data_IF_451478253447
#
_entry.id   IF_451478253447
#
_cell.length_a   1.000
_cell.length_b   1.000
_cell.length_c   1.000
_cell.angle_alpha   90.00
_cell.angle_beta   90.00
_cell.angle_gamma   90.00
#
_symmetry.space_group_name_H-M   'P 1'
#
loop_
_entity.id
_entity.type
_entity.pdbx_description
1 polymer ?
#
# COMPACT_ATOMS: atom_id res chain seq x y z
N UNK A 1 9.90 -10.12 15.89
CA UNK A 1 8.68 -9.70 16.16
C UNK A 1 8.40 -8.35 17.07
N UNK A 2 9.38 -8.31 17.91
CA UNK A 2 9.37 -7.22 18.98
C UNK A 2 9.36 -5.96 18.25
N UNK A 3 10.12 -6.00 17.65
CA UNK A 3 11.32 -4.17 16.64
C UNK A 3 9.40 -3.55 15.59
N UNK A 4 8.85 -4.60 14.96
CA UNK A 4 7.81 -4.10 14.35
C UNK A 4 6.69 -3.85 15.12
N UNK A 5 6.55 -4.14 16.28
CA UNK A 5 5.41 -3.40 17.09
C UNK A 5 5.73 -2.62 17.78
N UNK A 6 7.14 -2.47 18.06
CA UNK A 6 7.83 -1.35 19.12
C UNK A 6 7.20 0.08 17.83
N UNK A 7 7.81 0.29 16.94
CA UNK A 7 7.72 1.06 15.99
C UNK A 7 6.61 1.40 15.46
N UNK A 8 5.18 0.55 15.76
CA UNK A 8 4.08 0.36 15.53
C UNK A 8 3.53 1.17 16.65
N UNK A 9 3.63 0.98 18.21
CA UNK A 9 3.48 1.26 19.43
C UNK A 9 3.86 2.56 19.28
N UNK A 10 5.06 3.64 19.77
CA UNK A 10 5.75 4.12 20.42
C UNK A 10 5.75 5.06 19.53
N UNK A 11 5.83 6.46 20.14
CA UNK A 11 5.65 7.70 19.15
C UNK A 11 7.01 7.76 18.55
N UNK A 12 7.68 7.75 18.88
CA UNK A 12 9.28 7.72 17.70
C UNK A 12 8.75 7.06 16.67
N UNK A 13 8.67 5.61 17.05
CA UNK A 13 8.20 4.82 16.14
C UNK A 13 7.35 5.06 14.52
N UNK A 14 6.26 5.71 15.68
CA UNK A 14 5.18 6.52 14.39
C UNK A 14 5.76 7.30 13.53
N UNK A 15 6.35 8.86 14.36
CA UNK A 15 7.10 9.96 13.64
C UNK A 15 8.04 9.02 12.61
N UNK A 16 8.75 8.17 12.55
CA UNK A 16 9.06 7.34 11.02
C UNK A 16 8.64 7.27 10.36
N UNK A 17 7.36 6.31 10.51
CA UNK A 17 6.79 5.72 10.00
C UNK A 17 5.88 7.13 8.96
N UNK A 18 5.53 8.35 9.42
CA UNK A 18 4.66 9.21 9.27
C UNK A 18 6.27 9.99 8.11
N UNK A 19 7.66 10.23 8.55
CA UNK A 19 8.33 10.57 7.85
C UNK A 19 8.14 9.68 6.37
N UNK A 20 8.63 8.39 6.65
CA UNK A 20 8.13 7.47 5.31
C UNK A 20 7.15 7.97 4.74
N UNK A 21 6.01 7.97 4.74
CA UNK A 21 4.37 8.75 3.97
C UNK A 21 4.67 10.21 3.85
N UNK A 22 4.91 10.74 4.37
CA UNK A 22 5.71 12.08 3.13
C UNK A 22 6.22 11.86 2.33
N UNK A 23 7.62 11.69 2.47
CA UNK A 23 8.50 11.59 1.71
C UNK A 23 8.15 10.54 0.47
N UNK A 24 7.09 9.35 0.66
CA UNK A 24 6.59 8.79 -0.78
C UNK A 24 5.82 9.79 -1.39
N UNK A 25 5.21 10.31 -0.49
CA UNK A 25 4.07 11.42 -0.96
C UNK A 25 4.80 12.45 -1.60
N UNK A 26 5.61 13.60 -1.47
CA UNK A 26 6.37 14.14 -1.86
C UNK A 26 7.76 14.37 -2.95
N UNK A 27 8.36 13.10 -2.80
CA UNK A 27 9.29 12.72 -3.22
C UNK A 27 8.82 12.98 -4.80
N UNK A 28 9.59 13.70 -5.77
CA UNK A 28 9.62 13.97 -7.24
C UNK A 28 9.35 12.34 -8.26
N UNK A 29 8.69 12.57 -8.97
CA UNK A 29 8.14 11.76 -9.75
C UNK A 29 9.29 11.21 -10.09
N UNK A 30 9.86 9.97 -10.57
CA UNK A 30 10.88 9.55 -11.15
C UNK A 30 12.47 9.75 -10.64
N UNK A 31 12.12 10.09 -9.05
CA UNK A 31 13.38 10.30 -8.06
C UNK A 31 13.67 9.60 -7.36
N UNK A 32 14.71 9.51 -6.71
CA UNK A 32 14.31 8.44 -5.21
C UNK A 32 14.10 7.38 -5.17
N UNK A 33 14.29 6.67 -6.34
CA UNK A 33 14.04 5.16 -6.08
C UNK A 33 14.09 4.52 -5.49
N UNK A 34 15.40 4.19 -5.30
CA UNK A 34 16.03 3.47 -4.27
C UNK A 34 15.17 3.41 -2.72
N UNK A 35 15.02 5.39 -2.39
CA UNK A 35 14.64 5.50 -1.19
C UNK A 35 13.15 5.28 -0.94
N UNK A 36 12.53 5.29 -2.52
CA UNK A 36 11.11 4.78 -2.18
C UNK A 36 10.51 3.74 -1.31
N UNK A 37 11.88 2.81 -3.00
CA UNK A 37 11.70 1.23 -2.20
C UNK A 37 11.86 0.74 -1.01
N UNK A 38 12.86 1.64 -0.50
CA UNK A 38 13.50 1.16 0.87
C UNK A 38 12.18 1.56 2.25
N UNK A 39 11.37 2.71 1.63
CA UNK A 39 10.35 3.17 2.94
C UNK A 39 9.36 2.22 2.63
N UNK A 40 8.75 1.83 1.28
CA UNK A 40 7.21 1.07 0.57
C UNK A 40 7.51 -0.09 1.06
N UNK A 41 9.08 -0.58 0.97
CA UNK A 41 9.01 -2.34 1.51
C UNK A 41 9.11 -1.95 3.36
N UNK A 42 9.34 -1.30 4.10
CA UNK A 42 9.62 -1.17 5.15
C UNK A 42 8.00 -0.92 5.96
N UNK A 43 7.50 0.12 5.10
CA UNK A 43 5.90 0.43 5.25
C UNK A 43 5.15 -1.29 5.07
N UNK A 44 5.73 -1.94 4.42
CA UNK A 44 5.01 -3.30 3.92
C UNK A 44 5.39 -4.23 5.28
N UNK A 45 6.48 -4.49 5.26
CA UNK A 45 6.95 -5.22 7.02
C UNK A 45 6.27 -4.74 8.15
N UNK A 46 5.60 -3.32 8.29
CA UNK A 46 5.38 -2.87 8.92
C UNK A 46 3.86 -3.55 8.86
N UNK A 47 3.23 -3.17 7.97
CA UNK A 47 2.10 -3.81 8.08
C UNK A 47 1.70 -5.04 8.29
N UNK A 48 2.68 -6.06 7.69
CA UNK A 48 2.08 -7.82 8.28
C UNK A 48 1.98 -7.99 10.12
N UNK A 49 2.28 -6.57 11.08
CA UNK A 49 1.94 -6.94 12.27
C UNK A 49 0.01 -5.50 12.52
N UNK A 50 -0.11 -6.73 13.21
CA UNK A 50 -1.90 -6.14 13.85
C UNK A 50 -1.69 -4.53 14.24
N UNK A 51 -0.66 -4.38 14.71
CA UNK A 51 -0.69 -2.59 15.22
C UNK A 51 0.06 -1.78 13.97
N UNK A 52 0.96 -2.40 13.12
CA UNK A 52 1.20 -1.72 12.11
C UNK A 52 0.14 -1.18 11.01
N UNK A 53 -0.53 -2.68 10.72
CA UNK A 53 -2.05 -2.48 9.78
C UNK A 53 -3.09 -1.24 10.58
N UNK A 54 -3.33 -1.22 11.80
CA UNK A 54 -4.03 -0.25 12.34
C UNK A 54 -3.36 0.80 12.44
N UNK A 55 -2.42 1.38 12.50
CA UNK A 55 -1.44 2.32 12.84
C UNK A 55 -1.47 3.05 11.13
N UNK A 56 -1.32 2.46 10.12
CA UNK A 56 -1.54 2.91 8.86
C UNK A 56 -2.60 3.08 8.06
N UNK A 57 -3.74 2.27 8.77
CA UNK A 57 -5.08 2.55 8.12
C UNK A 57 -5.68 3.85 9.01
N UNK A 58 -5.29 3.92 10.01
CA UNK A 58 -5.90 5.50 10.73
C UNK A 58 -5.17 6.91 9.88
N UNK A 59 -4.30 6.82 8.92
CA UNK A 59 -3.69 7.35 8.21
C UNK A 59 -4.37 8.10 7.18
N UNK A 60 -4.86 9.73 7.09
CA UNK A 60 -5.97 9.92 6.73
C UNK A 60 -5.03 10.11 4.84
N UNK A 61 -6.09 9.79 4.12
CA UNK A 61 -5.63 9.43 2.70
C UNK A 61 -4.42 8.66 2.45
N UNK A 62 -3.88 8.04 3.18
CA UNK A 62 -2.69 7.14 2.93
C UNK A 62 -3.30 6.06 1.40
N UNK A 63 -4.17 5.42 1.60
CA UNK A 63 -5.06 4.60 0.85
C UNK A 63 -4.48 5.16 -0.94
N UNK A 64 -5.25 6.62 -0.83
CA UNK A 64 -5.24 7.61 -1.95
C UNK A 64 -3.69 7.87 -1.93
N UNK A 65 -2.93 8.15 -1.54
CA UNK A 65 -1.62 8.19 -1.80
C UNK A 65 -0.70 7.11 -2.20
N UNK A 66 -1.12 5.92 -1.50
CA UNK A 66 -0.80 4.83 -2.68
C UNK A 66 -1.02 4.44 -3.54
N UNK A 67 -2.51 4.73 -3.77
CA UNK A 67 -2.98 4.49 -5.34
C UNK A 67 -2.44 6.19 -6.21
N UNK A 68 -2.19 7.16 -5.71
CA UNK A 68 -1.75 7.90 -6.56
C UNK A 68 -0.38 7.66 -6.70
N UNK A 69 0.33 6.84 -5.83
CA UNK A 69 1.55 6.35 -6.51
C UNK A 69 2.27 5.48 -6.85
N UNK A 70 1.22 4.39 -7.31
CA UNK A 70 1.09 3.43 -8.10
C UNK A 70 0.88 3.82 -9.18
N UNK A 71 -0.15 4.94 -9.25
CA UNK A 71 -0.58 5.13 -10.97
C UNK A 71 0.69 6.00 -11.75
N UNK A 72 1.57 6.83 -11.26
CA UNK A 72 2.51 7.49 -11.52
C UNK A 72 3.95 7.13 -11.27
N UNK A 73 3.98 6.03 -10.53
CA UNK A 73 5.56 5.38 -10.28
C UNK A 73 5.65 4.68 -11.61
N UNK A 74 7.18 4.77 -12.16
CA UNK A 74 7.54 3.51 -13.14
C UNK A 74 8.48 2.63 -12.63
N UNK A 75 9.40 2.96 -11.55
CA UNK A 75 10.18 1.54 -11.33
C UNK A 75 9.66 0.50 -11.01
N UNK A 76 9.90 -0.44 -11.46
CA UNK A 76 8.80 -1.80 -10.80
C UNK A 76 8.66 -2.28 -9.83
N UNK A 77 9.82 -1.96 -9.00
CA UNK A 77 10.00 -2.90 -7.32
C UNK A 77 8.99 -1.71 -6.62
N UNK A 78 8.79 -0.48 -6.94
CA UNK A 78 7.97 0.61 -6.04
C UNK A 78 7.20 0.51 -6.90
N UNK A 79 6.76 -0.06 -7.41
CA UNK A 79 5.00 -0.64 -8.34
C UNK A 79 4.60 -1.76 -7.21
N UNK A 80 5.79 -2.88 -7.20
CA UNK A 80 5.84 -3.86 -6.43
C UNK A 80 5.49 -4.29 -5.40
N UNK A 81 6.43 -3.19 -4.41
CA UNK A 81 5.79 -2.60 -2.99
C UNK A 81 4.66 -1.86 -2.66
N UNK A 82 4.58 -0.79 -3.46
CA UNK A 82 2.81 -0.45 -3.55
C UNK A 82 1.92 -1.62 -3.38
N UNK A 83 1.93 -2.27 -4.44
CA UNK A 83 1.02 -3.32 -4.25
C UNK A 83 0.91 -4.43 -3.13
N UNK A 84 2.13 -5.00 -2.66
CA UNK A 84 2.10 -5.68 -1.07
C UNK A 84 1.63 -4.84 -0.33
N UNK A 85 1.39 -3.89 -0.14
CA UNK A 85 1.21 -2.65 0.90
C UNK A 85 -0.09 -2.41 0.86
N UNK A 86 -0.67 -2.70 -0.15
CA UNK A 86 -2.19 -2.13 -0.60
C UNK A 86 -2.86 -3.81 -0.01
N UNK A 87 -2.12 -4.60 -0.52
CA UNK A 87 -2.67 -6.45 -0.40
C UNK A 87 -2.67 -6.46 1.11
N UNK A 88 -1.88 -6.22 1.23
CA UNK A 88 -1.60 -6.03 3.20
C UNK A 88 -2.68 -5.52 3.96
N UNK A 89 -2.99 -4.21 3.56
CA UNK A 89 -4.26 -3.17 4.09
C UNK A 89 -5.71 -4.20 4.10
N UNK A 90 -5.84 -4.68 2.91
CA UNK A 90 -7.27 -5.45 2.19
C UNK A 90 -6.81 -6.62 2.64
N UNK A 91 -6.01 -7.20 2.98
CA UNK A 91 -6.66 -8.41 3.34
C UNK A 91 -6.29 -8.55 5.07
N UNK A 92 -6.44 -7.87 5.94
CA UNK A 92 -6.90 -8.18 7.46
C UNK A 92 -8.54 -7.18 7.26
N UNK A 93 -9.33 -8.20 8.27
CA UNK A 93 -10.51 -8.22 8.43
C UNK A 93 -11.04 -6.98 8.59
N UNK A 94 -10.70 -6.40 9.74
CA UNK A 94 -10.89 -4.57 10.31
C UNK A 94 -10.91 -4.03 9.83
N UNK A 95 -9.60 -3.64 8.99
CA UNK A 95 -8.85 -2.46 7.86
C UNK A 95 -9.50 -2.70 6.69
N UNK A 96 -9.59 -3.60 6.00
CA UNK A 96 -10.30 -4.58 4.40
C UNK A 96 -11.80 -3.11 4.46
N UNK A 97 -12.98 -3.40 4.90
CA UNK A 97 -13.94 -2.12 4.08
C UNK A 97 -13.55 -1.09 3.68
N UNK A 98 -12.72 -0.50 4.70
CA UNK A 98 -12.30 1.22 4.98
C UNK A 98 -11.33 0.81 3.40
N UNK A 99 -10.38 0.41 3.68
CA UNK A 99 -9.58 0.26 2.59
C UNK A 99 -9.72 -0.21 1.18
N UNK A 100 -10.45 -1.03 0.90
CA UNK A 100 -11.30 -1.27 -0.35
C UNK A 100 -12.20 -0.01 -1.19
N UNK A 101 -12.94 0.40 0.45
CA UNK A 101 -13.79 1.54 -0.34
C UNK A 101 -12.69 2.83 -0.81
N UNK A 102 -11.87 3.46 -0.31
CA UNK A 102 -10.83 4.27 -0.46
C UNK A 102 -10.19 3.76 -2.04
N UNK A 103 -9.73 3.06 -1.82
CA UNK A 103 -9.44 2.39 -3.44
C UNK A 103 -9.80 2.02 -4.33
N UNK A 104 -11.38 1.83 -4.07
CA UNK A 104 -12.38 1.74 -5.16
C UNK A 104 -12.38 2.99 -5.72
N UNK A 105 -12.74 4.66 -4.93
CA UNK A 105 -12.63 6.16 -5.15
C UNK A 105 -11.50 6.42 -5.84
N UNK A 106 -10.16 5.45 -5.71
CA UNK A 106 -8.54 6.34 -5.78
C UNK A 106 -7.85 5.64 -7.11
N UNK A 107 -8.85 4.55 -7.31
CA UNK A 107 -7.49 3.65 -8.70
C UNK A 107 -9.13 3.42 -9.48
N UNK A 108 -9.02 3.52 -10.72
CA UNK A 108 -9.82 3.18 -11.71
C UNK A 108 -9.70 1.93 -11.95
N UNK A 109 -10.52 0.52 -11.59
CA UNK A 109 -10.49 -0.46 -12.17
C UNK A 109 -9.80 -0.83 -13.19
N UNK A 110 -9.73 -0.42 -14.52
CA UNK A 110 -8.73 -0.47 -15.69
C UNK A 110 -7.11 -0.66 -15.27
N UNK A 111 -7.62 0.29 -14.77
CA UNK A 111 -5.93 0.66 -14.23
C UNK A 111 -5.33 -0.54 -13.61
N UNK A 112 -6.05 -1.66 -12.56
CA UNK A 112 -5.24 -2.64 -12.24
C UNK A 112 -5.52 -3.72 -13.18
N UNK A 113 -6.62 -4.22 -14.25
CA UNK A 113 -6.71 -4.54 -15.18
C UNK A 113 -5.36 -4.73 -15.73
N UNK A 114 -4.84 -3.02 -16.28
CA UNK A 114 -3.90 -3.07 -16.80
C UNK A 114 -2.18 -4.01 -16.41
N UNK A 115 -2.32 -3.81 -15.11
CA UNK A 115 -1.41 -4.28 -14.04
C UNK A 115 -1.06 -5.41 -14.16
N UNK A 116 -2.30 -6.29 -14.06
CA UNK A 116 -2.72 -8.23 -14.71
C UNK A 116 -1.84 -8.34 -15.83
N UNK A 117 -1.92 -7.66 -16.73
CA UNK A 117 -0.92 -7.86 -17.66
C UNK A 117 0.66 -7.63 -18.01
N UNK A 118 0.99 -7.29 -16.81
CA UNK A 118 2.60 -6.85 -16.42
C UNK A 118 3.52 -8.12 -16.92
N UNK A 119 4.72 -8.06 -17.51
CA UNK A 119 5.09 -9.63 -17.91
C UNK A 119 6.28 -9.85 -16.62
N UNK A 120 6.19 -8.58 -15.02
CA UNK A 120 6.20 -8.78 -13.59
C UNK A 120 5.58 -10.26 -13.37
N UNK A 121 5.33 -10.97 -12.86
CA UNK A 121 4.86 -12.15 -12.45
C UNK A 121 4.02 -11.70 -11.03
N UNK A 122 5.02 -11.43 -9.98
CA UNK A 122 4.49 -10.45 -8.80
C UNK A 122 3.78 -9.72 -9.00
N UNK A 123 3.71 -8.87 -9.82
CA UNK A 123 3.10 -7.61 -10.15
C UNK A 123 1.24 -8.19 -10.47
N UNK A 124 2.03 -9.37 -11.72
CA UNK A 124 0.43 -10.02 -11.95
C UNK A 124 -0.35 -10.69 -11.30
N UNK A 125 0.32 -11.12 -10.06
CA UNK A 125 -0.56 -12.04 -8.88
C UNK A 125 -1.26 -10.77 -8.48
N UNK A 126 -0.48 -10.04 -7.65
CA UNK A 126 -0.79 -9.41 -6.70
C UNK A 126 -2.26 -8.12 -7.49
N UNK A 127 -2.15 -7.51 -8.51
CA UNK A 127 -2.76 -7.18 -9.27
C UNK A 127 -4.20 -7.51 -9.23
N UNK A 128 -4.31 -8.75 -9.87
CA UNK A 128 -5.41 -10.25 -9.58
C UNK A 128 -5.71 -10.35 -8.27
N UNK A 129 -5.52 -10.61 -7.38
CA UNK A 129 -5.51 -10.56 -5.95
C UNK A 129 -5.99 -9.22 -5.72
N UNK A 130 -5.74 -8.19 -5.28
CA UNK A 130 -6.27 -7.18 -5.44
C UNK A 130 -7.36 -6.83 -5.88
N UNK A 131 -7.69 -6.74 -7.55
CA UNK A 131 -9.02 -7.04 -8.31
C UNK A 131 -10.12 -8.12 -7.92
N UNK A 132 -9.38 -9.01 -7.31
CA UNK A 132 -10.53 -9.99 -6.82
C UNK A 132 -11.10 -9.39 -5.36
N UNK A 133 -10.58 -9.42 -4.43
CA UNK A 133 -10.65 -8.47 -3.21
C UNK A 133 -11.86 -7.75 -3.40
N UNK A 134 -11.41 -6.22 -4.33
CA UNK A 134 -12.44 -4.93 -4.59
C UNK A 134 -13.39 -5.73 -5.41
N UNK A 135 -13.42 -7.03 -5.91
CA UNK A 135 -14.90 -7.42 -6.43
C UNK A 135 -15.78 -7.68 -6.15
N UNK A 136 -15.14 -8.64 -4.40
CA UNK A 136 -15.90 -9.85 -3.69
C UNK A 136 -16.70 -8.85 -2.84
N UNK A 137 -15.51 -7.21 -2.30
CA UNK A 137 -16.40 -6.40 -1.49
C UNK A 137 -17.64 -5.87 -2.68
N UNK A 138 -17.55 -5.26 -3.44
CA UNK A 138 -18.92 -4.69 -4.54
C UNK A 138 -20.05 -5.48 -4.50
N UNK A 139 -19.92 -7.18 -4.25
CA UNK A 139 -20.92 -8.18 -4.12
C UNK A 139 -22.08 -8.07 -2.76
N UNK A 140 -21.27 -7.81 -1.52
CA UNK A 140 -21.41 -7.70 -0.25
C UNK A 140 -22.08 -6.51 -0.03
N UNK A 141 -21.44 -5.33 -0.35
CA UNK A 141 -22.07 -4.09 -0.39
C UNK A 141 -23.27 -3.51 -0.86
#
# INVERSE_FOLDING_TARGET
ALGREQLASCPQGCKVMDAFINFISEAPLGKSANMKSLMLMSLYNISINSKGIKYLSTKPHFMSMLAWHLKEEKETENILNSLRLIQSLISDEVTAPICIHQLLESVPVGFLQHLTSSCNKDIQVLAQDILTDMRAFKIED
#
